data_IF_102932997314
#
_entry.id   IF_102932997314
#
_cell.length_a   1.000
_cell.length_b   1.000
_cell.length_c   1.000
_cell.angle_alpha   90.00
_cell.angle_beta   90.00
_cell.angle_gamma   90.00
#
_symmetry.space_group_name_H-M   'P 1'
#
loop_
_entity.id
_entity.type
_entity.pdbx_description
1 polymer ?
#
# COMPACT_ATOMS: atom_id res chain seq x y z
N UNK A 1 -14.84 -10.07 -3.54
CA UNK A 1 -14.01 -9.79 -3.57
C UNK A 1 -14.29 -8.41 -4.09
N UNK A 2 -13.42 -7.37 -3.58
CA UNK A 2 -14.10 -6.12 -4.04
C UNK A 2 -13.60 -5.90 -5.83
N UNK A 3 -14.32 -5.43 -6.75
CA UNK A 3 -14.14 -5.13 -8.25
C UNK A 3 -12.82 -6.04 -8.70
N UNK A 4 -13.37 -6.82 -9.77
CA UNK A 4 -11.94 -7.16 -10.68
C UNK A 4 -11.57 -6.67 -11.33
N UNK A 5 -12.07 -5.28 -11.88
CA UNK A 5 -11.70 -4.50 -12.67
C UNK A 5 -10.59 -3.40 -12.16
N UNK A 6 -10.49 -3.17 -11.16
CA UNK A 6 -9.37 -1.94 -10.22
C UNK A 6 -8.05 -2.65 -10.89
N UNK A 7 -7.48 -1.82 -12.14
CA UNK A 7 -6.52 -1.73 -12.82
C UNK A 7 -5.52 -0.45 -11.93
N UNK A 8 -4.34 -0.80 -11.53
CA UNK A 8 -3.18 0.18 -10.72
C UNK A 8 -2.43 1.37 -12.03
N UNK A 9 -2.29 1.82 -12.23
CA UNK A 9 -1.79 3.33 -12.84
C UNK A 9 -0.35 3.14 -12.57
N UNK A 10 0.43 3.68 -13.36
CA UNK A 10 1.87 3.53 -13.17
C UNK A 10 2.57 4.35 -12.09
N UNK A 11 1.79 5.30 -11.75
CA UNK A 11 1.89 6.32 -10.91
C UNK A 11 1.94 5.80 -9.40
N UNK A 12 0.44 5.17 -9.43
CA UNK A 12 0.17 4.37 -8.18
C UNK A 12 1.74 3.28 -7.46
N UNK A 13 2.00 2.40 -8.52
CA UNK A 13 2.82 2.07 -8.32
C UNK A 13 4.62 2.14 -8.16
N UNK A 14 4.77 3.48 -8.93
CA UNK A 14 5.67 4.11 -8.71
C UNK A 14 5.68 4.91 -6.91
N UNK A 15 4.21 5.22 -6.48
CA UNK A 15 4.23 5.76 -4.83
C UNK A 15 4.53 4.22 -4.48
N UNK A 16 3.80 3.18 -4.63
CA UNK A 16 3.49 1.94 -3.65
C UNK A 16 5.28 1.79 -3.62
N UNK A 17 5.81 2.00 -4.57
CA UNK A 17 7.56 1.39 -4.55
C UNK A 17 8.51 2.59 -3.74
N UNK A 18 8.45 3.82 -3.35
CA UNK A 18 8.74 4.88 -3.11
C UNK A 18 7.91 4.65 -1.29
N UNK A 19 6.81 4.41 -1.28
CA UNK A 19 6.76 3.84 0.26
C UNK A 19 7.31 2.83 0.74
N UNK A 20 7.50 1.74 0.12
CA UNK A 20 8.28 0.68 0.92
C UNK A 20 9.43 0.84 1.67
N UNK A 21 10.23 1.53 0.01
CA UNK A 21 11.70 2.10 0.56
C UNK A 21 11.96 2.74 1.70
N UNK A 22 11.16 3.84 1.71
CA UNK A 22 10.95 4.87 2.65
C UNK A 22 10.52 4.38 4.16
N UNK A 23 9.52 3.62 3.99
CA UNK A 23 9.02 2.41 5.60
C UNK A 23 10.24 2.03 6.26
N UNK A 24 10.21 2.37 7.67
CA UNK A 24 10.55 1.49 8.31
C UNK A 24 10.05 0.95 9.04
N UNK A 25 8.26 0.70 9.35
CA UNK A 25 7.76 -0.39 9.72
C UNK A 25 7.42 -1.62 9.30
N UNK A 26 7.47 -2.50 9.73
CA UNK A 26 7.97 -3.74 9.08
C UNK A 26 6.60 -4.50 8.80
N UNK A 27 5.45 -3.75 9.22
CA UNK A 27 4.19 -4.39 8.87
C UNK A 27 3.47 -3.63 7.75
N UNK A 28 3.85 -2.19 8.01
CA UNK A 28 3.25 -1.25 6.68
C UNK A 28 3.80 -1.33 5.67
N UNK A 29 5.49 -2.28 5.95
CA UNK A 29 6.08 -2.15 4.46
C UNK A 29 5.29 -4.15 3.49
N UNK A 30 5.47 -4.99 4.64
CA UNK A 30 4.40 -5.80 4.57
C UNK A 30 3.33 -5.43 3.15
N UNK A 31 2.25 -4.57 3.31
CA UNK A 31 1.25 -3.82 3.33
C UNK A 31 1.40 -3.51 1.50
N UNK A 32 2.92 -2.61 1.60
CA UNK A 32 2.84 -1.87 0.53
C UNK A 32 3.40 -2.80 -0.65
N UNK A 33 4.57 -4.19 -0.21
CA UNK A 33 4.54 -5.22 -1.04
C UNK A 33 3.36 -6.20 -1.48
N UNK A 34 2.30 -6.04 -0.84
CA UNK A 34 1.18 -7.17 -1.40
C UNK A 34 0.74 -6.20 -2.46
N UNK A 35 0.41 -5.20 -1.98
CA UNK A 35 -0.07 -4.09 -3.02
C UNK A 35 0.63 -3.92 -4.43
N UNK A 36 2.34 -4.25 -4.29
CA UNK A 36 3.11 -4.01 -5.74
C UNK A 36 2.80 -5.55 -6.34
N UNK A 37 3.19 -6.58 -5.72
CA UNK A 37 2.56 -7.70 -6.06
C UNK A 37 1.46 -7.90 -6.81
N UNK A 38 0.90 -7.58 -6.44
CA UNK A 38 -0.84 -7.51 -7.08
C UNK A 38 -0.94 -6.44 -8.40
N UNK A 39 -0.20 -5.21 -8.52
CA UNK A 39 0.11 -4.72 -9.27
C UNK A 39 0.44 -4.02 -10.57
N UNK A 40 1.86 -5.58 -10.35
CA UNK A 40 3.12 -5.76 -11.04
C UNK A 40 2.85 -7.07 -11.46
N UNK A 41 3.10 -8.01 -11.10
CA UNK A 41 2.88 -9.24 -11.38
C UNK A 41 1.57 -10.59 -11.70
N UNK A 42 0.00 -9.84 -11.07
CA UNK A 42 -1.05 -9.96 -10.73
C UNK A 42 -1.39 -11.39 -9.95
N UNK A 43 -0.74 -11.19 -8.99
CA UNK A 43 -0.85 -11.95 -8.40
C UNK A 43 -2.13 -12.13 -7.58
N UNK A 44 -3.10 -13.45 -7.21
CA UNK A 44 -3.85 -13.64 -6.80
C UNK A 44 -3.39 -13.17 -4.94
N UNK A 45 -4.30 -12.76 -3.86
CA UNK A 45 -4.55 -12.94 -2.53
C UNK A 45 -4.05 -14.12 -1.78
N UNK A 46 -4.15 -15.07 -2.46
CA UNK A 46 -4.37 -16.48 -1.96
C UNK A 46 -2.26 -16.94 -2.01
N UNK A 47 -1.77 -16.53 -3.39
CA UNK A 47 -0.36 -16.81 -3.64
C UNK A 47 0.41 -15.67 -2.86
N UNK A 48 -0.15 -14.35 -2.64
CA UNK A 48 0.54 -13.26 -1.92
C UNK A 48 0.52 -13.83 -0.50
N UNK A 49 -0.60 -14.67 0.40
CA UNK A 49 -0.49 -14.87 1.98
C UNK A 49 0.17 -15.90 1.59
N UNK A 50 0.75 -16.94 0.97
CA UNK A 50 2.08 -17.92 0.98
C UNK A 50 3.52 -17.36 0.88
N UNK A 51 3.26 -16.15 0.17
CA UNK A 51 4.46 -15.38 -0.03
C UNK A 51 5.21 -14.57 1.61
N UNK A 52 3.67 -13.78 2.09
CA UNK A 52 4.02 -12.65 3.08
C UNK A 52 3.87 -13.72 4.43
N UNK A 53 3.46 -14.69 4.52
CA UNK A 53 3.09 -15.82 5.37
C UNK A 53 2.05 -14.77 6.58
N UNK A 54 0.93 -14.02 6.00
CA UNK A 54 -0.57 -13.51 6.49
C UNK A 54 -1.55 -14.35 6.26
N UNK A 55 -2.98 -14.10 6.49
CA UNK A 55 -3.87 -15.15 6.08
C UNK A 55 -4.26 -14.63 4.83
N UNK A 56 -5.28 -14.96 3.99
CA UNK A 56 -5.24 -14.51 2.78
C UNK A 56 -6.68 -13.51 2.97
N UNK A 57 -7.47 -13.41 4.06
CA UNK A 57 -8.17 -12.83 4.57
C UNK A 57 -8.00 -11.42 4.84
N UNK A 58 -6.39 -11.33 5.66
CA UNK A 58 -6.17 -10.48 6.01
C UNK A 58 -5.26 -9.24 4.54
N UNK A 59 -4.82 -10.42 3.53
CA UNK A 59 -4.55 -9.72 1.94
C UNK A 59 -5.92 -8.86 1.73
N UNK A 60 -6.76 -9.95 1.39
CA UNK A 60 -8.15 -9.04 1.13
C UNK A 60 -8.39 -7.91 1.62
N UNK A 61 -7.97 -7.68 3.07
CA UNK A 61 -8.49 -6.18 3.93
C UNK A 61 -7.70 -5.00 3.28
N UNK A 62 -6.43 -5.54 2.78
CA UNK A 62 -5.65 -4.54 2.70
C UNK A 62 -5.94 -4.09 1.22
N UNK A 63 -5.82 -5.02 0.33
CA UNK A 63 -6.31 -4.58 -0.79
C UNK A 63 -7.41 -4.00 -1.05
N UNK A 64 -8.85 -4.16 -0.25
CA UNK A 64 -9.77 -3.47 -0.14
C UNK A 64 -9.47 -2.00 0.24
N UNK A 65 -8.97 -2.44 1.35
CA UNK A 65 -9.12 -0.89 2.33
C UNK A 65 -8.09 0.31 1.34
N UNK A 66 -6.87 -0.49 0.39
CA UNK A 66 -6.42 1.04 -0.34
C UNK A 66 -7.20 0.97 -1.86
N UNK A 67 -7.92 -0.09 -2.46
CA UNK A 67 -8.94 0.32 -3.70
C UNK A 67 -9.99 1.15 -2.85
N UNK A 68 -10.85 1.54 -1.56
CA UNK A 68 -11.63 2.29 -0.96
C UNK A 68 -11.24 3.80 -0.77
N UNK A 69 -10.20 3.63 0.11
CA UNK A 69 -9.83 4.49 1.05
C UNK A 69 -8.24 5.06 0.27
N UNK A 70 -7.28 4.73 -0.50
CA UNK A 70 -6.06 5.04 -1.22
C UNK A 70 -4.87 4.46 -0.40
N UNK A 71 -3.67 5.27 -0.73
CA UNK A 71 -2.72 4.68 -0.08
C UNK A 71 -2.39 5.56 1.53
N UNK A 72 -3.29 6.70 1.76
CA UNK A 72 -3.58 7.55 2.77
C UNK A 72 -3.80 6.91 4.12
N UNK A 73 -5.21 5.88 3.91
CA UNK A 73 -5.70 4.96 4.38
C UNK A 73 -4.07 3.88 5.61
N UNK A 74 -3.06 4.13 5.28
CA UNK A 74 -2.03 3.05 5.67
C UNK A 74 -1.02 3.97 6.64
N UNK A 75 -1.75 4.96 5.97
CA UNK A 75 -0.49 6.52 6.97
C UNK A 75 -0.98 6.45 9.14
N UNK A 76 -2.04 6.33 8.75
CA UNK A 76 -3.11 6.27 9.85
C UNK A 76 -2.86 5.85 11.56
N UNK A 77 -1.31 4.84 11.24
CA UNK A 77 -0.69 4.54 12.63
C UNK A 77 0.44 4.98 13.02
N UNK A 78 0.61 6.25 13.42
CA UNK A 78 1.63 6.72 13.83
C UNK A 78 0.96 7.27 15.48
N UNK A 79 1.37 6.79 16.62
CA UNK A 79 0.73 7.32 17.87
C UNK A 79 1.44 8.13 18.34
N UNK A 80 2.74 8.44 17.87
CA UNK A 80 3.64 9.99 18.35
C UNK A 80 3.56 11.21 17.19
N UNK A 81 2.61 10.76 16.05
CA UNK A 81 2.69 12.40 15.50
C UNK A 81 1.46 13.02 15.59
N UNK A 82 1.57 13.86 16.53
CA UNK A 82 1.42 15.06 16.82
C UNK A 82 2.04 16.24 16.10
N UNK A 83 2.49 16.27 14.97
CA UNK A 83 2.84 17.17 14.21
C UNK A 83 2.18 16.67 12.80
N UNK A 84 1.52 17.12 12.20
CA UNK A 84 0.69 17.23 10.71
C UNK A 84 2.03 17.75 9.37
N UNK A 85 3.04 16.98 9.96
CA UNK A 85 4.42 17.27 8.54
C UNK A 85 4.03 16.13 7.63
N UNK A 86 3.08 17.13 6.70
CA UNK A 86 2.91 16.39 5.02
C UNK A 86 4.06 15.97 4.61
N UNK A 87 4.33 14.50 4.24
CA UNK A 87 5.55 14.16 3.42
C UNK A 87 5.80 15.13 2.68
N UNK A 88 7.39 15.51 2.89
CA UNK A 88 8.24 16.57 2.08
C UNK A 88 7.77 16.28 0.46
N UNK A 89 7.64 15.33 0.07
CA UNK A 89 7.09 15.13 -1.41
C UNK A 89 5.64 15.96 -1.80
N UNK A 90 4.99 16.37 -0.83
CA UNK A 90 3.75 17.21 -1.47
C UNK A 90 4.02 18.49 -2.07
N UNK A 91 5.03 19.30 -1.71
CA UNK A 91 5.90 20.77 -1.63
C UNK A 91 6.92 20.26 -3.37
N UNK A 92 6.83 19.32 -3.47
CA UNK A 92 7.99 19.29 -4.79
C UNK A 92 6.94 19.13 -6.10
N UNK A 93 5.41 18.85 -6.08
CA UNK A 93 4.73 18.86 -7.61
C UNK A 93 4.37 20.42 -7.54
N UNK A 94 4.92 21.73 -7.36
CA UNK A 94 4.77 22.63 -7.41
C UNK A 94 5.45 23.80 -8.27
N UNK A 95 6.13 23.05 -9.13
CA UNK A 95 7.22 23.81 -10.31
C UNK A 95 6.38 23.32 -11.46
#
# INVERSE_FOLDING_TARGET
>A
MPNSDYQFSESEVIKLKMFRDQCQDYRLRERYIALILVATVSMSSLQISEIIGKSKRTIDNWLSKYITEGIESFCHFNPYNTAAVAPHWISLQKE
#
